data_IF_846581581578
#
_entry.id   IF_846581581578
#
_cell.length_a   1.000
_cell.length_b   1.000
_cell.length_c   1.000
_cell.angle_alpha   90.00
_cell.angle_beta   90.00
_cell.angle_gamma   90.00
#
_symmetry.space_group_name_H-M   'P 1'
#
loop_
_entity.id
_entity.type
_entity.pdbx_description
1 polymer ?
#
# COMPACT_ATOMS: atom_id res chain seq x y z
N UNK A 1 -8.46 -5.43 10.89
CA UNK A 1 -9.23 -5.61 10.22
C UNK A 1 -10.59 -6.32 10.86
N UNK A 2 -11.52 -4.88 10.19
CA UNK A 2 -12.64 -4.27 10.60
C UNK A 2 -13.88 -3.95 9.47
N UNK A 3 -14.80 -5.06 9.30
CA UNK A 3 -15.99 -4.65 8.08
C UNK A 3 -17.17 -3.57 9.18
N UNK A 4 -17.40 -2.96 8.38
CA UNK A 4 -18.73 -2.23 8.07
C UNK A 4 -19.69 -2.12 7.04
N UNK A 5 -20.35 -2.47 7.19
CA UNK A 5 -21.97 -3.02 6.15
C UNK A 5 -20.85 -3.99 5.61
N UNK A 6 -20.78 -3.32 4.08
CA UNK A 6 -19.99 -4.69 3.15
C UNK A 6 -18.40 -4.68 2.80
N UNK A 7 -17.98 -3.22 3.55
CA UNK A 7 -16.41 -2.81 3.64
C UNK A 7 -16.05 -3.03 4.49
N UNK A 8 -14.35 -3.82 4.31
CA UNK A 8 -13.81 -4.62 5.11
C UNK A 8 -12.72 -3.59 5.00
N UNK A 9 -11.63 -3.18 6.38
CA UNK A 9 -10.76 -2.29 6.16
C UNK A 9 -9.59 -2.83 7.03
N UNK A 10 -8.47 -2.63 6.05
CA UNK A 10 -7.29 -3.30 6.93
C UNK A 10 -6.35 -1.98 7.40
N UNK A 11 -6.17 -2.26 8.57
CA UNK A 11 -4.71 -1.53 8.99
C UNK A 11 -3.84 -1.86 8.94
N UNK A 12 -2.88 -0.91 8.51
CA UNK A 12 -1.15 -1.67 8.57
C UNK A 12 -0.47 -1.17 9.01
N UNK A 13 0.57 -0.87 9.49
CA UNK A 13 1.76 -0.33 10.52
C UNK A 13 2.85 -0.44 10.33
N UNK A 14 3.43 -0.06 9.02
CA UNK A 14 5.17 -0.61 8.93
C UNK A 14 6.36 0.33 9.43
N UNK A 15 7.24 -0.31 9.54
CA UNK A 15 7.82 0.37 10.34
C UNK A 15 9.53 0.65 9.28
N UNK A 16 9.98 2.04 9.66
CA UNK A 16 11.24 2.47 8.86
C UNK A 16 12.14 0.82 8.50
N UNK A 17 12.79 1.41 7.50
CA UNK A 17 13.32 0.35 6.97
C UNK A 17 12.33 -0.75 5.84
N UNK A 18 10.96 -0.87 6.36
CA UNK A 18 10.14 -1.80 5.71
C UNK A 18 10.45 -1.62 3.80
N UNK A 19 10.75 -2.37 3.20
CA UNK A 19 9.64 -2.30 1.64
C UNK A 19 9.30 -3.60 1.08
N UNK A 20 8.47 -3.63 0.12
CA UNK A 20 7.67 -4.96 -0.03
C UNK A 20 9.25 -5.77 -1.03
N UNK A 21 9.73 -5.49 -2.17
CA UNK A 21 10.59 -6.34 -2.64
C UNK A 21 11.63 -7.27 -0.93
N UNK A 22 11.61 -6.52 0.08
CA UNK A 22 13.00 -6.74 0.89
C UNK A 22 11.70 -7.88 1.63
N UNK A 23 10.59 -7.37 2.07
CA UNK A 23 9.61 -7.82 2.71
C UNK A 23 9.01 -9.25 2.36
N UNK A 24 8.18 -8.74 1.51
CA UNK A 24 6.55 -9.45 0.76
C UNK A 24 7.35 -10.01 0.18
N UNK A 25 8.20 -9.54 -1.01
CA UNK A 25 8.93 -10.57 -2.51
C UNK A 25 9.49 -12.21 -1.98
N UNK A 26 10.07 -12.19 -0.98
CA UNK A 26 10.59 -13.48 -0.56
C UNK A 26 9.45 -14.25 -0.19
N UNK A 27 8.52 -14.03 -0.23
CA UNK A 27 7.05 -14.68 0.17
C UNK A 27 6.08 -15.27 -0.43
N UNK A 28 6.12 -13.86 -1.76
CA UNK A 28 5.03 -13.92 -2.30
C UNK A 28 5.46 -14.50 -3.80
N UNK A 29 6.66 -14.30 -4.55
CA UNK A 29 7.61 -14.29 -5.52
C UNK A 29 7.47 -13.10 -6.57
N UNK A 30 7.29 -13.05 -7.73
CA UNK A 30 7.27 -12.19 -8.76
C UNK A 30 8.19 -10.95 -8.88
N UNK A 31 8.45 -10.23 -9.12
CA UNK A 31 8.90 -9.11 -9.34
C UNK A 31 9.07 -7.75 -8.86
N UNK A 32 7.48 -7.56 -9.26
CA UNK A 32 6.82 -6.43 -7.96
C UNK A 32 5.33 -6.97 -7.53
N UNK A 33 4.47 -6.26 -6.88
CA UNK A 33 3.14 -6.07 -6.45
C UNK A 33 2.63 -5.85 -7.48
N UNK A 34 1.65 -7.12 -7.20
CA UNK A 34 0.48 -6.82 -8.27
C UNK A 34 -1.00 -6.94 -7.68
N UNK A 35 -0.90 -6.33 -6.45
CA UNK A 35 -2.16 -5.83 -5.91
C UNK A 35 -2.57 -4.54 -6.06
N UNK A 36 -3.92 -4.29 -6.68
CA UNK A 36 -4.64 -3.31 -6.60
C UNK A 36 -4.62 -2.91 -5.31
N UNK A 37 -4.19 -1.44 -5.13
CA UNK A 37 -4.04 -1.21 -3.45
C UNK A 37 -5.26 0.05 -3.52
N UNK A 38 -6.45 0.70 -2.39
CA UNK A 38 -7.03 2.10 -2.32
C UNK A 38 -6.67 1.81 -0.82
N UNK A 39 -5.78 3.27 -0.60
CA UNK A 39 -4.80 3.54 0.65
C UNK A 39 -5.19 4.89 1.24
N UNK A 40 -5.58 4.94 2.09
CA UNK A 40 -5.79 6.56 3.23
C UNK A 40 -4.38 6.11 4.45
N UNK A 41 -3.28 7.45 3.93
CA UNK A 41 -2.42 7.53 5.02
C UNK A 41 -2.49 8.40 6.16
N UNK A 42 -2.31 8.07 7.52
CA UNK A 42 -2.50 8.24 9.25
C UNK A 42 -1.33 8.99 9.16
N UNK A 43 0.11 8.16 9.23
CA UNK A 43 0.96 8.97 9.70
C UNK A 43 2.25 8.10 8.80
N UNK A 44 3.61 8.90 9.17
CA UNK A 44 4.68 8.59 8.19
C UNK A 44 4.52 8.66 6.87
N UNK A 45 5.76 8.45 5.83
CA UNK A 45 5.07 8.34 4.10
C UNK A 45 5.52 7.06 3.64
N UNK A 46 5.16 6.99 2.98
CA UNK A 46 5.48 5.84 2.09
C UNK A 46 5.43 6.41 0.25
N UNK A 47 6.77 5.77 -0.12
CA UNK A 47 6.97 6.30 -1.49
C UNK A 47 6.66 4.65 -2.02
N UNK A 48 6.41 4.73 -3.38
CA UNK A 48 5.97 3.94 -4.16
C UNK A 48 7.28 4.04 -5.41
N UNK A 49 7.45 2.86 -6.35
CA UNK A 49 7.47 2.95 -7.63
C UNK A 49 7.38 2.06 -8.61
N UNK A 50 6.59 2.19 -9.91
CA UNK A 50 6.13 1.45 -10.82
C UNK A 50 6.66 0.78 -11.55
N UNK A 51 6.67 0.07 -12.44
CA UNK A 51 7.71 -0.44 -13.11
C UNK A 51 7.79 -0.30 -14.17
N UNK A 52 7.01 1.09 -14.84
CA UNK A 52 7.57 2.29 -15.88
C UNK A 52 8.49 2.92 -15.20
N UNK A 53 8.89 2.65 -13.99
CA UNK A 53 10.01 3.88 -12.97
C UNK A 53 9.37 4.98 -12.88
N UNK A 54 8.10 5.22 -12.76
CA UNK A 54 7.15 6.18 -11.83
C UNK A 54 7.46 6.82 -10.68
N UNK A 55 7.80 7.47 -9.56
CA UNK A 55 7.78 6.99 -8.40
C UNK A 55 6.77 8.40 -7.61
N UNK A 56 6.14 7.42 -6.67
CA UNK A 56 5.37 9.15 -6.29
C UNK A 56 5.91 8.33 -4.87
N UNK A 57 5.27 9.85 -3.92
CA UNK A 57 5.13 9.43 -2.38
C UNK A 57 3.58 10.09 -1.76
N UNK A 58 3.03 9.24 -0.74
CA UNK A 58 2.10 9.62 0.06
C UNK A 58 2.19 9.98 1.81
N UNK A 59 1.68 10.69 2.05
CA UNK A 59 1.85 11.10 3.59
C UNK A 59 0.31 11.65 4.10
N UNK A 60 0.27 11.74 5.43
CA UNK A 60 0.05 11.81 6.06
C UNK A 60 -1.67 12.84 5.56
N UNK A 61 -2.76 12.29 5.05
CA UNK A 61 -3.79 12.99 4.41
C UNK A 61 -4.02 12.56 3.50
N UNK A 62 -3.23 12.06 2.50
CA UNK A 62 -3.36 11.35 1.33
C UNK A 62 -4.38 9.96 1.14
N UNK A 63 -5.22 10.21 0.29
CA UNK A 63 -5.52 8.89 -0.39
C UNK A 63 -4.81 8.53 -1.68
N UNK A 64 -5.01 7.63 -1.64
CA UNK A 64 -3.72 6.61 -3.42
C UNK A 64 -4.80 5.67 -3.76
N UNK A 65 -4.57 5.23 -5.38
CA UNK A 65 -5.27 4.76 -6.05
C UNK A 65 -3.50 3.96 -6.72
N UNK A 66 -3.23 2.87 -6.28
CA UNK A 66 -2.27 2.04 -6.91
C UNK A 66 -2.50 1.01 -7.79
N UNK A 67 -2.29 0.76 -9.05
CA UNK A 67 -2.60 -0.07 -9.96
C UNK A 67 -1.40 -1.18 -9.62
N UNK A 68 -1.58 -2.40 -9.98
CA UNK A 68 -0.82 -3.72 -10.30
C UNK A 68 0.51 -3.29 -10.76
N UNK A 69 1.82 -3.75 -10.43
CA UNK A 69 3.03 -3.39 -10.94
C UNK A 69 3.96 -2.30 -10.16
N UNK A 70 4.24 -2.71 -8.93
CA UNK A 70 4.94 -1.77 -7.94
C UNK A 70 5.68 -2.18 -6.79
N UNK A 71 6.58 -1.83 -6.62
CA UNK A 71 7.38 -2.04 -5.17
C UNK A 71 7.16 -0.66 -4.23
N UNK A 72 7.13 -0.38 -2.94
CA UNK A 72 6.76 0.08 -2.07
C UNK A 72 7.53 -0.40 -1.07
N UNK A 73 7.98 1.25 -0.39
CA UNK A 73 8.84 1.61 1.03
C UNK A 73 8.06 2.39 2.10
N UNK A 74 8.29 2.04 3.24
CA UNK A 74 8.89 3.52 4.05
C UNK A 74 9.48 4.42 4.17
N UNK A 75 9.24 5.72 3.93
CA UNK A 75 10.16 6.81 3.45
C UNK A 75 9.80 7.50 4.99
N UNK A 76 11.72 7.58 5.56
CA UNK A 76 12.02 8.03 6.59
C UNK A 76 11.71 7.32 7.64
N UNK A 77 11.85 8.16 9.23
CA UNK A 77 11.79 7.08 10.45
C UNK A 77 11.16 7.14 11.45
N UNK A 78 9.65 7.41 10.47
CA UNK A 78 8.07 7.44 11.48
C UNK A 78 7.44 6.30 10.99
N UNK A 79 7.02 5.44 12.08
CA UNK A 79 5.89 4.82 11.04
C UNK A 79 4.69 5.10 10.33
N UNK A 80 4.96 4.56 9.53
CA UNK A 80 4.06 4.46 8.49
C UNK A 80 2.37 3.55 8.79
N UNK A 81 1.18 4.74 9.15
CA UNK A 81 -0.04 3.96 9.28
C UNK A 81 -0.85 4.39 8.14
N UNK A 82 -1.50 3.35 7.63
CA UNK A 82 -2.41 3.69 6.85
C UNK A 82 -3.52 2.61 6.42
N UNK A 83 -4.68 2.94 6.18
CA UNK A 83 -6.02 1.82 6.16
C UNK A 83 -6.21 1.35 4.52
N UNK A 84 -5.98 0.57 4.35
CA UNK A 84 -6.60 -0.46 2.96
C UNK A 84 -7.98 -0.91 3.32
N UNK A 85 -8.12 -0.94 1.68
CA UNK A 85 -9.97 -1.16 1.56
C UNK A 85 -9.64 -2.09 -0.28
N UNK A 86 -8.55 -2.17 -0.97
CA UNK A 86 -8.80 -2.42 -2.23
C UNK A 86 -9.68 -3.67 -2.84
N UNK A 87 -9.74 -4.47 -1.84
CA UNK A 87 -10.14 -6.11 -2.39
C UNK A 87 -11.58 -5.90 -2.26
N UNK A 88 -12.50 -4.66 -2.07
CA UNK A 88 -13.84 -4.23 -2.29
C UNK A 88 -14.17 -3.62 -3.24
N UNK A 89 -13.17 -2.49 -3.36
CA UNK A 89 -13.48 -1.43 -4.87
C UNK A 89 -12.91 -2.85 -5.74
N UNK A 90 -12.01 -3.54 -5.92
CA UNK A 90 -12.13 -4.20 -6.81
C UNK A 90 -13.45 -5.00 -7.51
N UNK A 91 -13.90 -5.37 -6.08
CA UNK A 91 -15.42 -6.09 -6.48
C UNK A 91 -16.86 -5.41 -6.94
N UNK A 92 -16.76 -4.02 -6.98
CA UNK A 92 -17.48 -3.01 -6.87
C UNK A 92 -17.53 -2.65 -8.35
N UNK A 93 -16.35 -2.71 -9.38
CA UNK A 93 -16.14 -2.56 -10.55
C UNK A 93 -16.30 -3.72 -11.46
N UNK A 94 -16.90 -4.97 -11.56
CA UNK A 94 -16.97 -6.39 -11.64
C UNK A 94 -18.38 -6.42 -11.67
#
# INVERSE_FOLDING_TARGET
MITVGRLTFYRETLKPGWQWSKNVKPVVGGESCQRFHVKIFLTGRQRIRMDDGTEMEFGPGDVAIMQPGLDAWVAGDELNVLIELADIVRRLKE
#
